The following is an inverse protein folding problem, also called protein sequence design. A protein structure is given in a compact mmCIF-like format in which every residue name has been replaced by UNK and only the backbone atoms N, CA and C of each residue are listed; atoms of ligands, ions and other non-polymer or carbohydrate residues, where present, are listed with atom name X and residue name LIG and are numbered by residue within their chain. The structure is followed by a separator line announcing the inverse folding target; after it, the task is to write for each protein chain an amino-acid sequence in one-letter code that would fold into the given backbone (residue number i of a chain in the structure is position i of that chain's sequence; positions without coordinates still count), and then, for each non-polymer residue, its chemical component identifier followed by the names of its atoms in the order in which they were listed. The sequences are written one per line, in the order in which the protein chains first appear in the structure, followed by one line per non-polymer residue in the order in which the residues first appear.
data_IF_614376221900
#
_entry.id   IF_614376221900
#
_cell.length_a   1.000
_cell.length_b   1.000
_cell.length_c   1.000
_cell.angle_alpha   90.00
_cell.angle_beta   90.00
_cell.angle_gamma   90.00
#
_symmetry.space_group_name_H-M   'P 1'
#
loop_
_entity.id
_entity.type
_entity.pdbx_description
1 polymer ?
#
# COMPACT_ATOMS: atom_id res chain seq x y z
N UNK A 1 -15.96 -19.91 -81.59
CA UNK A 1 -16.66 -18.16 -81.70
C UNK A 1 -16.96 -17.64 -81.13
N UNK A 2 -16.76 -16.69 -80.45
CA UNK A 2 -15.74 -15.21 -81.18
C UNK A 2 -15.56 -14.69 -80.17
N UNK A 3 -13.89 -14.01 -80.72
CA UNK A 3 -12.93 -13.16 -79.81
C UNK A 3 -13.63 -11.65 -79.50
N UNK A 4 -13.32 -11.44 -78.52
CA UNK A 4 -13.58 -9.38 -78.40
C UNK A 4 -12.23 -9.16 -77.62
N UNK A 5 -11.44 -8.41 -77.92
CA UNK A 5 -9.87 -8.04 -77.45
C UNK A 5 -10.21 -7.07 -76.15
N UNK A 6 -9.32 -6.83 -75.17
CA UNK A 6 -8.98 -5.60 -75.12
C UNK A 6 -7.61 -6.04 -73.83
N UNK A 7 -6.69 -4.82 -74.34
CA UNK A 7 -5.38 -5.06 -74.24
C UNK A 7 -4.43 -4.87 -72.78
N UNK A 8 -3.12 -4.94 -72.61
CA UNK A 8 -2.15 -5.26 -72.25
C UNK A 8 -1.29 -4.23 -71.69
N UNK A 9 -1.06 -4.43 -70.00
CA UNK A 9 -0.17 -3.55 -69.31
C UNK A 9 0.58 -1.58 -69.21
N UNK A 10 0.83 -1.54 -68.22
CA UNK A 10 1.76 -2.11 -67.59
C UNK A 10 1.86 -2.21 -65.82
N UNK A 11 2.81 -2.64 -64.84
CA UNK A 11 3.51 -3.21 -63.83
C UNK A 11 3.94 -1.99 -63.18
N UNK A 12 3.19 -1.84 -62.23
CA UNK A 12 4.24 -0.80 -60.99
C UNK A 12 3.88 -1.43 -59.76
N UNK A 13 5.21 -2.11 -59.61
CA UNK A 13 5.55 -2.96 -57.68
C UNK A 13 5.35 -1.77 -57.27
N UNK A 14 4.45 -1.70 -56.16
CA UNK A 14 4.75 -0.37 -55.35
C UNK A 14 4.71 -1.18 -53.81
N UNK A 15 6.51 -1.26 -53.63
CA UNK A 15 6.58 -2.25 -51.94
C UNK A 15 6.41 -0.94 -50.73
N UNK A 16 5.26 -0.99 -50.45
CA UNK A 16 4.95 -0.32 -49.66
C UNK A 16 5.46 -0.47 -48.55
N UNK A 17 7.02 -0.15 -48.03
CA UNK A 17 7.94 -0.65 -46.78
C UNK A 17 7.20 0.09 -45.80
N UNK A 18 5.64 -0.13 -45.22
CA UNK A 18 5.31 0.16 -43.48
C UNK A 18 6.48 0.52 -42.56
N UNK A 19 7.12 1.31 -42.50
CA UNK A 19 7.95 1.95 -41.68
C UNK A 19 7.00 1.72 -40.20
N UNK A 20 7.04 0.56 -39.26
CA UNK A 20 6.99 0.41 -38.00
C UNK A 20 7.60 1.71 -37.12
N UNK A 21 6.10 2.83 -36.98
CA UNK A 21 6.66 3.92 -36.12
C UNK A 21 6.39 3.37 -35.13
N UNK A 22 7.58 2.76 -34.44
CA UNK A 22 7.97 2.45 -32.75
C UNK A 22 8.03 3.65 -31.71
N UNK A 23 7.33 4.31 -31.39
CA UNK A 23 7.11 5.04 -30.19
C UNK A 23 7.74 4.14 -29.08
N UNK A 24 8.78 4.61 -28.95
CA UNK A 24 9.33 4.48 -27.76
C UNK A 24 9.00 5.59 -26.57
N UNK A 25 7.84 4.96 -25.86
CA UNK A 25 7.73 6.00 -24.17
C UNK A 25 8.80 6.30 -23.84
N UNK A 26 9.43 7.38 -24.14
CA UNK A 26 10.65 8.12 -23.94
C UNK A 26 10.03 9.06 -22.42
N UNK A 27 11.06 9.17 -21.31
CA UNK A 27 11.41 10.16 -20.32
C UNK A 27 10.91 11.35 -20.63
N UNK A 28 9.64 12.65 -19.45
CA UNK A 28 9.69 13.61 -19.80
C UNK A 28 10.71 14.23 -19.65
N UNK A 29 11.37 15.50 -20.69
CA UNK A 29 12.31 15.98 -20.72
C UNK A 29 12.42 16.86 -19.12
N UNK A 30 13.52 17.13 -18.94
CA UNK A 30 14.08 17.96 -17.86
C UNK A 30 13.92 19.32 -18.13
N UNK A 31 12.59 20.07 -17.80
CA UNK A 31 13.01 21.47 -17.90
C UNK A 31 13.72 22.22 -16.92
N UNK A 32 14.51 22.65 -17.51
CA UNK A 32 15.50 23.46 -16.80
C UNK A 32 15.14 24.91 -15.68
N UNK A 33 14.34 24.42 -14.62
CA UNK A 33 14.10 25.62 -14.27
C UNK A 33 15.22 27.00 -13.52
N UNK A 34 15.06 27.94 -14.40
CA UNK A 34 16.10 28.98 -14.24
C UNK A 34 15.45 29.94 -12.95
N UNK A 35 16.08 29.52 -12.23
CA UNK A 35 15.92 29.85 -10.52
C UNK A 35 15.97 31.84 -10.67
N UNK A 36 14.70 32.57 -11.07
CA UNK A 36 15.62 33.71 -10.85
C UNK A 36 15.44 34.59 -9.16
N UNK A 37 16.41 35.28 -8.79
CA UNK A 37 17.00 35.27 -7.29
C UNK A 37 16.13 36.65 -7.52
N UNK A 38 15.20 36.85 -6.78
CA UNK A 38 14.85 38.10 -6.15
C UNK A 38 15.07 38.21 -4.73
N UNK A 39 15.95 39.12 -4.28
CA UNK A 39 16.15 39.61 -2.70
C UNK A 39 14.74 40.21 -2.26
N UNK A 40 15.22 39.52 -0.91
CA UNK A 40 14.15 40.21 0.35
C UNK A 40 14.65 39.67 1.99
N UNK A 41 15.46 40.77 2.68
CA UNK A 41 15.91 40.60 3.43
C UNK A 41 14.83 40.14 4.76
N UNK A 42 14.60 39.06 5.21
CA UNK A 42 14.18 38.08 6.16
C UNK A 42 14.45 38.08 7.05
N UNK A 43 14.16 38.60 8.51
CA UNK A 43 14.75 38.05 9.43
C UNK A 43 14.16 36.57 9.94
N UNK A 44 15.40 36.04 10.00
CA UNK A 44 15.51 34.34 10.72
C UNK A 44 15.30 34.32 12.31
N UNK A 45 13.70 34.00 12.63
CA UNK A 45 13.42 33.54 13.95
C UNK A 45 13.98 31.88 14.13
N UNK A 46 15.06 32.09 15.08
CA UNK A 46 15.35 30.30 15.42
C UNK A 46 14.67 30.22 16.30
N UNK A 47 13.45 29.15 15.72
CA UNK A 47 12.67 28.30 16.75
C UNK A 47 13.20 26.95 17.00
N UNK A 48 14.04 26.78 18.30
CA UNK A 48 14.89 25.79 18.58
C UNK A 48 13.78 24.78 18.65
N UNK A 49 13.41 23.73 18.05
CA UNK A 49 12.66 22.17 17.86
C UNK A 49 12.97 21.25 18.70
N UNK A 50 13.28 21.03 20.44
CA UNK A 50 13.62 19.64 20.84
C UNK A 50 13.62 19.00 20.34
N UNK A 51 13.23 18.09 19.38
CA UNK A 51 13.48 16.98 18.71
C UNK A 51 14.07 16.01 19.94
N UNK A 52 13.20 14.83 20.26
CA UNK A 52 13.78 13.80 21.28
C UNK A 52 14.64 13.19 20.65
N UNK A 53 16.11 12.95 21.05
CA UNK A 53 17.11 11.83 20.75
C UNK A 53 16.25 10.82 20.62
N UNK A 54 16.48 10.14 19.63
CA UNK A 54 15.69 8.32 19.68
C UNK A 54 16.96 7.78 20.42
N UNK A 55 16.02 6.78 21.34
CA UNK A 55 16.67 5.87 22.76
C UNK A 55 18.17 5.22 22.18
N UNK A 56 19.03 5.33 22.82
CA UNK A 56 20.44 4.48 22.51
C UNK A 56 19.94 3.31 22.84
N UNK A 57 19.33 2.42 21.78
CA UNK A 57 19.53 0.97 21.87
C UNK A 57 21.05 0.83 20.88
N UNK A 58 21.53 -0.73 21.38
CA UNK A 58 22.84 -1.35 21.48
C UNK A 58 23.20 -1.39 20.14
N UNK A 59 24.20 -0.32 19.65
CA UNK A 59 24.73 -0.09 18.05
C UNK A 59 24.81 -1.10 17.42
N UNK A 60 24.66 -2.09 17.61
CA UNK A 60 24.95 -3.49 16.39
C UNK A 60 23.93 -4.23 16.37
N UNK A 61 22.53 -3.36 16.41
CA UNK A 61 21.14 -3.41 15.78
C UNK A 61 21.52 -3.88 14.22
N UNK A 62 20.62 -4.32 13.81
CA UNK A 62 21.02 -5.02 12.34
C UNK A 62 20.92 -3.97 11.22
N UNK A 63 21.36 -2.80 10.87
CA UNK A 63 21.62 -1.77 10.14
C UNK A 63 21.74 -2.97 8.24
N UNK A 64 22.17 -3.49 8.50
CA UNK A 64 22.32 -4.82 7.56
C UNK A 64 20.28 -5.32 7.30
N UNK A 65 19.99 -5.49 8.36
CA UNK A 65 18.52 -6.19 7.96
C UNK A 65 17.81 -4.38 7.31
N UNK A 66 17.74 -3.69 8.45
CA UNK A 66 17.16 -2.67 7.89
C UNK A 66 17.07 -1.89 6.37
N UNK A 67 18.38 -2.08 6.23
CA UNK A 67 18.98 -1.78 4.84
C UNK A 67 18.06 -2.21 3.84
N UNK A 68 17.98 -4.18 3.68
CA UNK A 68 17.98 -4.74 3.07
C UNK A 68 15.89 -5.22 3.20
N UNK A 69 15.30 -4.46 3.92
CA UNK A 69 13.94 -4.90 4.04
C UNK A 69 13.55 -3.15 3.93
N UNK A 70 13.85 -2.20 4.41
CA UNK A 70 13.74 -0.71 4.62
C UNK A 70 12.98 -0.37 5.94
N UNK A 71 13.51 0.79 6.01
CA UNK A 71 12.87 1.66 7.30
C UNK A 71 12.34 2.91 7.07
N UNK A 72 11.22 2.85 6.21
CA UNK A 72 10.55 4.19 5.83
C UNK A 72 10.06 4.61 6.99
N UNK A 73 9.66 6.23 6.98
CA UNK A 73 9.22 6.91 7.56
C UNK A 73 7.36 7.02 6.62
N UNK A 74 6.44 7.52 7.51
CA UNK A 74 5.00 7.97 6.58
C UNK A 74 5.41 9.03 5.94
N UNK A 75 6.31 9.83 6.14
CA UNK A 75 6.72 10.90 5.49
C UNK A 75 7.60 10.58 4.31
N UNK A 76 8.17 9.56 4.33
CA UNK A 76 9.04 9.09 3.12
C UNK A 76 8.00 8.14 1.89
N UNK A 77 7.20 7.01 3.12
CA UNK A 77 5.92 6.63 2.08
C UNK A 77 5.42 7.92 0.99
N UNK A 78 4.82 8.75 1.99
CA UNK A 78 4.18 9.49 1.06
C UNK A 78 4.80 10.69 -0.47
N UNK A 79 6.16 10.77 0.18
CA UNK A 79 7.11 11.09 -1.31
C UNK A 79 7.47 10.32 -2.27
N UNK A 80 7.49 8.91 -1.78
CA UNK A 80 7.90 7.67 -2.74
C UNK A 80 6.37 8.08 -3.52
N UNK A 81 5.22 7.83 -3.36
CA UNK A 81 3.84 7.89 -3.79
C UNK A 81 3.39 8.87 -4.68
N UNK A 82 3.66 9.78 -4.20
CA UNK A 82 3.49 11.41 -5.14
C UNK A 82 4.84 11.14 -6.22
N UNK A 83 6.12 10.89 -5.57
CA UNK A 83 7.24 10.58 -6.89
C UNK A 83 6.66 9.73 -8.06
N UNK A 84 6.08 8.21 -7.66
CA UNK A 84 5.44 7.78 -8.39
C UNK A 84 4.58 8.04 -9.23
N UNK A 85 3.40 8.95 -8.55
CA UNK A 85 2.76 9.99 -9.47
C UNK A 85 3.35 10.86 -10.52
N UNK A 86 4.12 11.44 -10.13
CA UNK A 86 4.86 12.66 -10.48
C UNK A 86 5.61 11.38 -12.31
N UNK A 87 5.89 10.20 -12.22
CA UNK A 87 6.23 9.62 -13.30
C UNK A 87 5.23 8.99 -14.41
N UNK A 88 3.98 8.82 -14.20
CA UNK A 88 2.83 8.59 -14.64
C UNK A 88 2.66 6.88 -14.19
N UNK A 89 3.17 6.44 -12.38
CA UNK A 89 2.55 5.29 -11.98
C UNK A 89 1.64 5.61 -10.77
N UNK A 90 0.00 5.52 -11.11
CA UNK A 90 -0.90 5.85 -10.22
C UNK A 90 -0.73 5.33 -9.31
N UNK A 91 -2.06 6.09 -8.40
CA UNK A 91 -2.00 5.54 -6.85
C UNK A 91 -2.57 4.00 -6.90
N UNK A 92 -3.59 3.95 -7.87
CA UNK A 92 -4.59 3.20 -8.30
C UNK A 92 -4.00 1.78 -8.78
N UNK A 93 -2.75 1.94 -9.36
CA UNK A 93 -2.14 0.79 -10.16
C UNK A 93 -0.95 0.46 -9.13
N UNK A 94 -0.61 1.16 -7.77
CA UNK A 94 0.08 0.64 -6.81
C UNK A 94 -0.53 0.03 -5.57
N UNK A 95 -2.25 0.50 -5.62
CA UNK A 95 -2.73 0.09 -4.77
C UNK A 95 -3.32 -1.55 -5.57
N UNK A 96 -4.03 -1.77 -6.83
CA UNK A 96 -4.25 -2.73 -7.07
C UNK A 96 -2.90 -3.98 -6.74
N UNK A 97 -1.66 -4.17 -6.93
CA UNK A 97 -0.49 -4.82 -6.46
C UNK A 97 -0.35 -4.77 -5.09
N UNK A 98 -1.03 -3.93 -4.76
CA UNK A 98 -0.71 -4.00 -2.94
C UNK A 98 -2.01 -4.76 -2.26
N UNK A 99 -2.85 -4.64 -2.63
CA UNK A 99 -4.30 -5.41 -2.36
C UNK A 99 -3.96 -6.92 -3.12
N UNK A 100 -3.60 -7.31 -4.26
CA UNK A 100 -3.23 -8.56 -4.77
C UNK A 100 -2.11 -9.24 -3.52
N UNK A 101 -1.43 -8.53 -2.91
CA UNK A 101 -0.23 -9.06 -2.07
C UNK A 101 -0.60 -9.22 -0.77
N UNK A 102 -1.35 -8.32 -0.32
CA UNK A 102 -2.63 -8.55 1.06
C UNK A 102 -3.56 -9.93 0.85
N UNK A 103 -4.33 -10.22 -0.58
CA UNK A 103 -4.68 -11.30 -1.16
C UNK A 103 -4.15 -12.54 -0.47
N UNK A 104 -3.05 -12.48 -1.32
CA UNK A 104 -1.89 -13.53 -1.44
C UNK A 104 -1.10 -14.04 -0.05
N UNK A 105 -1.64 -13.13 0.81
CA UNK A 105 -0.57 -13.39 1.93
C UNK A 105 -2.36 -13.55 2.91
N UNK A 106 -3.01 -13.27 2.77
CA UNK A 106 -4.17 -13.92 3.23
C UNK A 106 -4.75 -15.10 3.47
N UNK A 107 -4.69 -15.51 1.97
CA UNK A 107 -4.84 -17.12 1.33
C UNK A 107 -3.69 -18.08 2.15
N UNK A 108 -2.88 -17.66 2.33
CA UNK A 108 -1.67 -18.46 2.51
C UNK A 108 -1.26 -18.95 4.01
N UNK A 109 -2.50 -17.75 4.98
CA UNK A 109 -2.53 -17.87 5.97
C UNK A 109 -3.70 -18.71 6.75
N UNK A 110 -4.58 -18.71 5.31
CA UNK A 110 -5.88 -19.57 6.06
C UNK A 110 -5.75 -21.30 5.25
N UNK A 111 -4.36 -21.20 5.12
CA UNK A 111 -3.79 -23.19 4.49
C UNK A 111 -4.28 -23.11 3.30
N UNK A 112 -3.99 -22.08 2.12
CA UNK A 112 -4.02 -22.38 0.43
C UNK A 112 -5.79 -22.59 0.29
N UNK A 113 -6.90 -22.21 1.09
CA UNK A 113 -7.98 -22.65 0.55
C UNK A 113 -9.70 -21.55 0.66
N UNK A 114 -9.97 -22.24 0.35
CA UNK A 114 -11.20 -20.94 0.71
C UNK A 114 -11.67 -20.77 2.01
N UNK A 115 -12.01 -19.59 3.06
CA UNK A 115 -12.71 -19.50 3.81
C UNK A 115 -13.27 -18.42 4.10
N UNK A 116 -14.09 -18.08 4.92
CA UNK A 116 -15.14 -16.66 5.59
C UNK A 116 -13.71 -15.60 5.71
N UNK A 117 -14.06 -14.86 5.11
CA UNK A 117 -12.92 -13.38 5.60
C UNK A 117 -13.84 -12.46 5.68
N UNK A 118 -13.47 -11.83 6.72
CA UNK A 118 -14.30 -10.13 7.05
C UNK A 118 -12.64 -8.46 6.22
N UNK A 119 -12.95 -7.59 5.72
CA UNK A 119 -12.27 -6.85 5.92
C UNK A 119 -12.97 -5.32 6.73
N UNK A 120 -12.05 -5.27 7.18
CA UNK A 120 -12.11 -3.57 8.16
C UNK A 120 -11.66 -2.72 7.39
N UNK A 121 -12.17 -1.77 6.59
CA UNK A 121 -11.75 -0.93 5.82
C UNK A 121 -12.00 0.79 6.22
N UNK A 122 -11.17 1.47 5.63
CA UNK A 122 -11.26 2.92 6.08
C UNK A 122 -11.36 3.57 4.93
N UNK A 123 -11.78 5.53 5.16
CA UNK A 123 -12.24 6.06 3.83
C UNK A 123 -10.63 6.33 3.30
N UNK A 124 -9.44 6.26 3.55
CA UNK A 124 -8.07 6.23 2.63
C UNK A 124 -7.75 5.07 2.08
N UNK A 125 -6.48 5.28 1.25
CA UNK A 125 -5.81 4.40 0.54
C UNK A 125 -5.73 2.52 1.06
N UNK A 126 -5.52 2.75 2.38
CA UNK A 126 -5.01 1.49 3.38
C UNK A 126 -6.82 0.78 3.31
N UNK A 127 -8.04 1.48 3.36
CA UNK A 127 -9.28 0.91 2.59
C UNK A 127 -9.22 0.16 2.03
N UNK A 128 -8.90 1.08 0.26
CA UNK A 128 -8.68 1.08 -1.53
C UNK A 128 -7.93 -0.70 -1.00
N UNK A 129 -6.85 -0.56 -0.34
CA UNK A 129 -5.89 -2.07 -0.34
C UNK A 129 -6.41 -3.33 0.00
N UNK A 130 -7.29 -2.84 1.31
CA UNK A 130 -7.93 -3.88 1.70
C UNK A 130 -9.45 -4.46 0.75
N UNK A 131 -9.75 -3.57 0.11
CA UNK A 131 -11.00 -3.57 -0.85
C UNK A 131 -10.69 -4.44 -2.26
N UNK A 132 -9.33 -4.23 -2.79
CA UNK A 132 -8.46 -4.61 -3.72
C UNK A 132 -8.33 -6.09 -2.86
N UNK A 133 -7.62 -6.35 -2.17
CA UNK A 133 -7.68 -7.34 -1.60
C UNK A 133 -9.33 -8.28 -1.25
N UNK A 134 -10.18 -7.83 -0.50
CA UNK A 134 -11.32 -8.62 -0.47
C UNK A 134 -12.09 -9.01 -2.28
N UNK A 135 -11.85 -8.48 -3.41
CA UNK A 135 -12.23 -8.77 -4.61
C UNK A 135 -11.17 -9.79 -5.36
N UNK A 136 -9.85 -9.86 -4.78
CA UNK A 136 -9.09 -10.93 -5.22
C UNK A 136 -9.39 -12.45 -4.25
N UNK A 137 -9.57 -12.37 -3.50
CA UNK A 137 -10.33 -13.28 -2.17
C UNK A 137 -11.41 -14.00 -2.80
N UNK A 138 -12.45 -13.03 -2.81
CA UNK A 138 -14.05 -13.49 -3.78
C UNK A 138 -13.74 -14.50 -5.04
N UNK A 139 -12.75 -13.82 -5.91
CA UNK A 139 -12.28 -14.42 -7.07
C UNK A 139 -11.59 -15.77 -6.59
N UNK A 140 -10.93 -15.79 -5.79
CA UNK A 140 -10.21 -17.46 -5.33
C UNK A 140 -11.14 -18.12 -4.14
N UNK A 141 -12.54 -18.11 -4.33
CA UNK A 141 -13.95 -18.44 -3.97
C UNK A 141 -14.18 -18.29 -2.38
N UNK A 142 -13.03 -17.44 -1.89
CA UNK A 142 -13.51 -17.12 -0.44
C UNK A 142 -14.78 -16.67 -0.15
N UNK A 143 -15.80 -16.76 0.50
CA UNK A 143 -16.84 -16.07 1.15
C UNK A 143 -16.26 -14.85 1.99
N UNK A 144 -16.17 -13.82 1.49
CA UNK A 144 -15.24 -12.32 1.74
C UNK A 144 -16.77 -11.61 2.06
N UNK A 145 -16.67 -10.66 3.13
CA UNK A 145 -17.34 -9.00 3.18
C UNK A 145 -16.51 -8.13 3.85
N UNK A 146 -17.51 -7.02 3.46
CA UNK A 146 -16.21 -6.17 3.63
C UNK A 146 -16.68 -4.67 4.48
N UNK A 147 -16.63 -4.02 5.38
CA UNK A 147 -17.16 -3.10 6.03
C UNK A 147 -16.44 -1.42 5.72
N UNK A 148 -16.61 -1.10 5.09
CA UNK A 148 -15.87 0.43 5.15
C UNK A 148 -16.61 1.71 6.33
N UNK A 149 -15.85 1.57 7.45
CA UNK A 149 -16.18 2.07 8.16
C UNK A 149 -15.58 3.91 8.58
N UNK A 150 -16.92 4.80 8.57
CA UNK A 150 -17.05 6.09 8.71
C UNK A 150 -18.26 6.74 7.49
N UNK A 151 -18.22 7.81 7.58
CA UNK A 151 -19.71 8.36 6.80
C UNK A 151 -19.56 7.74 5.92
N UNK A 152 -20.77 7.53 5.21
CA UNK A 152 -20.92 7.19 3.49
C UNK A 152 -21.16 8.48 2.68
N UNK A 153 -21.10 9.45 3.55
CA UNK A 153 -21.44 10.88 2.64
C UNK A 153 -20.04 11.61 1.76
N UNK A 154 -19.17 10.39 2.85
CA UNK A 154 -17.61 11.05 2.30
C UNK A 154 -16.99 9.68 2.00
N UNK A 155 -17.49 8.94 1.47
CA UNK A 155 -16.87 8.05 0.27
C UNK A 155 -16.87 8.58 -0.88
N UNK A 156 -15.39 8.57 -1.26
CA UNK A 156 -15.04 8.99 -2.40
C UNK A 156 -13.81 8.50 -3.36
N UNK A 157 -13.72 8.42 -4.18
CA UNK A 157 -12.14 8.57 -4.67
C UNK A 157 -11.31 6.89 -5.32
N UNK A 158 -10.40 6.72 -4.88
CA UNK A 158 -10.20 5.00 -5.20
C UNK A 158 -10.87 4.06 -3.96
N UNK A 159 -11.16 4.69 -2.47
CA UNK A 159 -11.90 3.76 -2.12
C UNK A 159 -13.49 3.63 -2.88
N UNK A 160 -14.19 4.55 -2.70
CA UNK A 160 -15.46 4.26 -3.51
C UNK A 160 -15.43 3.46 -4.92
N UNK A 161 -14.20 3.64 -6.20
CA UNK A 161 -14.21 3.13 -7.35
C UNK A 161 -13.85 1.19 -6.58
N UNK A 162 -12.87 0.99 -5.36
CA UNK A 162 -13.10 0.31 -5.56
C UNK A 162 -13.65 -0.96 -4.41
N UNK A 163 -14.46 -0.25 -3.88
CA UNK A 163 -15.93 -0.67 -2.72
C UNK A 163 -16.95 -1.25 -3.88
N UNK A 164 -17.31 -0.25 -5.37
CA UNK A 164 -18.03 -0.79 -6.35
C UNK A 164 -17.35 -1.87 -7.21
N UNK A 165 -15.93 -1.89 -6.90
CA UNK A 165 -15.68 -2.92 -7.82
C UNK A 165 -15.53 -4.25 -7.33
N UNK A 166 -15.59 -4.21 -5.64
CA UNK A 166 -15.68 -5.17 -5.08
C UNK A 166 -16.89 -5.93 -5.12
N UNK A 167 -18.03 -4.96 -4.75
CA UNK A 167 -19.47 -5.47 -4.91
C UNK A 167 -20.07 -6.37 -5.76
N UNK A 168 -19.34 -5.64 -7.03
CA UNK A 168 -19.99 -5.99 -8.31
C UNK A 168 -18.91 -7.16 -8.67
N UNK A 169 -18.12 -7.43 -7.98
CA UNK A 169 -17.25 -9.00 -7.72
C UNK A 169 -17.56 -10.26 -6.68
N UNK A 170 -19.41 -10.10 -6.22
CA UNK A 170 -19.69 -10.35 -5.08
C UNK A 170 -18.91 -10.38 -3.89
N UNK A 171 -18.50 -9.47 -3.51
CA UNK A 171 -18.05 -9.06 -2.38
C UNK A 171 -19.67 -8.16 -1.78
N UNK A 172 -19.81 -8.48 -0.19
CA UNK A 172 -20.66 -8.11 0.59
C UNK A 172 -19.93 -7.12 1.01
N UNK A 173 -20.09 -5.57 0.02
CA UNK A 173 -20.00 -4.28 0.81
C UNK A 173 -20.60 -3.41 1.61
N UNK A 174 -20.43 -3.27 2.97
CA UNK A 174 -21.23 -2.09 3.64
C UNK A 174 -20.13 -0.71 3.63
N UNK A 175 -21.28 -0.06 3.97
CA UNK A 175 -20.27 1.59 4.69
C UNK A 175 -21.00 2.22 6.05
N UNK A 176 -20.33 1.86 6.66
CA UNK A 176 -21.39 2.56 7.66
C UNK A 176 -20.28 2.90 9.01
N UNK A 177 -21.45 3.94 9.94
CA UNK A 177 -20.65 4.95 10.72
C UNK A 177 -20.67 4.65 12.29
N UNK A 178 -21.59 3.53 12.41
CA UNK A 178 -21.50 2.92 13.50
C UNK A 178 -20.06 1.91 13.48
N UNK A 179 -19.20 1.84 14.43
CA UNK A 179 -18.28 0.47 15.01
C UNK A 179 -18.62 -0.13 14.67
N UNK A 180 -19.77 -0.92 15.38
CA UNK A 180 -20.70 -2.09 15.64
C UNK A 180 -20.83 -3.10 14.07
N UNK A 181 -20.63 -2.43 13.50
CA UNK A 181 -21.37 -2.75 11.69
C UNK A 181 -19.87 -3.14 11.36
N UNK A 182 -18.70 -3.07 11.97
CA UNK A 182 -17.31 -2.77 11.03
C UNK A 182 -16.62 -4.18 11.60
N UNK A 183 -17.58 -4.79 12.77
CA UNK A 183 -16.69 -6.24 13.40
C UNK A 183 -17.15 -6.97 12.62
N UNK A 184 -16.09 -8.08 12.98
CA UNK A 184 -16.17 -9.66 12.01
C UNK A 184 -17.50 -10.35 12.20
N UNK A 185 -18.47 -10.82 10.99
CA UNK A 185 -19.29 -11.86 12.14
C UNK A 185 -18.78 -13.11 12.59
N UNK A 186 -19.72 -13.47 12.76
CA UNK A 186 -19.02 -14.99 13.72
C UNK A 186 -18.57 -15.90 12.70
N UNK A 187 -17.68 -16.61 12.90
CA UNK A 187 -17.10 -17.77 12.01
C UNK A 187 -16.37 -17.08 10.95
N UNK A 188 -15.86 -16.05 11.01
CA UNK A 188 -15.15 -15.47 10.07
C UNK A 188 -13.42 -16.11 10.41
N UNK A 189 -12.74 -16.91 9.49
CA UNK A 189 -11.72 -17.07 9.93
C UNK A 189 -10.14 -16.38 10.29
N UNK A 190 -10.49 -15.34 9.35
CA UNK A 190 -9.51 -14.34 9.16
C UNK A 190 -10.02 -12.92 8.87
N UNK A 191 -9.54 -11.95 9.68
CA UNK A 191 -10.14 -10.44 9.86
C UNK A 191 -9.09 -9.71 9.18
N UNK A 192 -9.21 -8.76 7.83
CA UNK A 192 -8.37 -7.80 7.41
C UNK A 192 -8.58 -6.51 7.69
N UNK A 193 -7.43 -6.19 8.56
CA UNK A 193 -7.12 -4.97 9.15
C UNK A 193 -6.66 -3.78 8.37
N UNK A 194 -7.31 -3.25 7.18
CA UNK A 194 -7.34 -2.14 6.24
C UNK A 194 -7.97 -1.01 6.66
N UNK A 195 -8.11 -0.66 8.18
CA UNK A 195 -9.06 0.83 8.79
C UNK A 195 -8.17 2.09 8.64
N UNK A 196 -7.05 2.33 9.04
CA UNK A 196 -5.59 2.92 8.75
C UNK A 196 -4.47 2.93 8.91
N UNK A 197 -3.64 3.14 7.87
CA UNK A 197 -2.67 3.28 7.55
C UNK A 197 -0.90 4.04 8.19
N UNK A 198 -0.07 4.54 7.77
CA UNK A 198 1.18 5.34 7.57
C UNK A 198 0.75 6.52 7.84
N UNK A 199 -0.43 7.06 7.33
CA UNK A 199 -1.02 8.35 7.30
C UNK A 199 -1.30 9.24 8.92
N UNK A 200 -1.80 7.99 9.67
CA UNK A 200 -1.94 8.02 11.15
C UNK A 200 -1.12 8.81 12.02
N UNK A 201 -1.57 9.74 12.74
CA UNK A 201 -0.66 10.60 13.90
C UNK A 201 -1.40 10.48 15.16
N UNK A 202 -0.94 10.26 16.09
CA UNK A 202 -1.91 10.45 17.22
C UNK A 202 -2.50 9.62 17.91
N UNK A 203 -3.73 9.47 18.64
CA UNK A 203 -4.72 9.23 18.91
C UNK A 203 -5.75 8.97 17.56
N UNK A 204 -6.12 7.81 17.49
CA UNK A 204 -7.11 7.03 16.66
C UNK A 204 -8.54 8.06 17.17
N UNK A 205 -9.49 8.54 16.13
CA UNK A 205 -10.92 8.98 16.24
C UNK A 205 -11.80 8.57 17.02
N UNK A 206 -12.41 8.81 17.92
CA UNK A 206 -13.03 7.83 18.42
C UNK A 206 -14.17 6.85 18.18
N UNK A 207 -14.74 6.77 16.62
CA UNK A 207 -15.13 6.01 15.97
C UNK A 207 -14.04 4.76 16.04
N UNK A 208 -12.87 4.98 15.28
CA UNK A 208 -11.72 4.03 14.46
C UNK A 208 -11.16 3.61 15.94
N UNK A 209 -11.36 4.32 17.19
CA UNK A 209 -10.70 3.79 18.45
C UNK A 209 -11.79 2.31 18.84
N UNK A 210 -12.86 2.71 18.43
CA UNK A 210 -13.90 1.81 19.32
C UNK A 210 -14.12 0.64 18.52
N UNK A 211 -13.71 0.89 16.76
CA UNK A 211 -13.82 -0.41 15.83
C UNK A 211 -12.04 -1.01 15.96
N UNK A 212 -11.14 -0.59 16.04
CA UNK A 212 -10.04 -1.18 16.52
C UNK A 212 -10.08 -2.20 18.25
N UNK A 213 -10.63 -1.39 18.90
CA UNK A 213 -10.60 -1.76 20.49
C UNK A 213 -11.88 -3.00 20.41
N UNK A 214 -13.12 -3.26 18.89
CA UNK A 214 -13.46 -4.43 18.69
C UNK A 214 -13.44 -5.20 17.82
N UNK A 215 -12.00 -5.02 17.54
CA UNK A 215 -11.65 -6.18 16.56
C UNK A 215 -11.36 -7.38 17.30
N UNK A 216 -11.16 -8.72 16.76
CA UNK A 216 -10.73 -10.14 17.64
C UNK A 216 -10.67 -11.19 16.57
N UNK A 217 -9.94 -11.86 16.69
CA UNK A 217 -9.60 -13.17 15.85
C UNK A 217 -8.35 -13.48 15.49
N UNK A 218 -8.13 -13.91 14.19
CA UNK A 218 -6.95 -13.73 13.44
C UNK A 218 -7.15 -12.47 12.34
N UNK A 219 -6.24 -11.67 13.07
CA UNK A 219 -6.03 -10.37 12.52
C UNK A 219 -4.86 -10.46 11.37
N UNK A 220 -4.63 -9.85 9.96
CA UNK A 220 -3.70 -9.59 9.06
C UNK A 220 -4.35 -8.17 8.92
N UNK A 221 -3.14 -7.53 9.56
CA UNK A 221 -3.17 -5.69 9.19
C UNK A 221 -2.32 -5.37 7.91
N UNK A 222 -2.94 -4.49 7.08
CA UNK A 222 -2.59 -4.08 5.72
C UNK A 222 -1.90 -2.65 6.20
N UNK A 223 -0.48 -2.83 6.00
CA UNK A 223 0.58 -1.70 5.24
C UNK A 223 1.31 -1.68 7.04
N UNK A 224 0.76 -1.19 8.14
CA UNK A 224 0.45 -0.62 9.41
C UNK A 224 -1.12 -1.66 10.36
N UNK A 225 -0.83 -2.04 11.75
CA UNK A 225 -1.83 -2.27 12.21
C UNK A 225 -2.57 -1.15 12.72
N UNK A 226 -3.41 -1.01 12.63
CA UNK A 226 -4.52 0.38 12.72
C UNK A 226 -4.12 1.10 14.07
N UNK A 227 -3.83 1.98 14.64
CA UNK A 227 -3.54 2.48 15.68
C UNK A 227 -2.06 2.67 16.19
N UNK A 228 -1.44 1.76 15.93
CA UNK A 228 0.14 1.78 15.83
C UNK A 228 0.59 3.22 14.86
N UNK A 229 1.67 4.06 15.51
CA UNK A 229 2.42 4.86 14.75
C UNK A 229 3.41 3.88 13.96
N UNK A 230 3.23 4.71 12.67
CA UNK A 230 4.58 3.63 11.62
C UNK A 230 6.48 4.17 11.99
N UNK A 231 6.13 5.16 12.52
CA UNK A 231 7.66 5.83 12.77
C UNK A 231 8.34 5.43 13.51
N UNK A 232 7.88 5.33 14.62
CA UNK A 232 8.38 5.30 16.15
C UNK A 232 7.45 3.73 16.86
N UNK A 233 6.81 2.89 16.02
CA UNK A 233 6.01 1.71 16.63
C UNK A 233 5.45 2.01 17.84
N UNK A 234 4.95 3.08 18.62
CA UNK A 234 4.42 2.96 19.71
C UNK A 234 2.67 3.13 19.22
N UNK A 235 2.02 3.23 20.66
CA UNK A 235 0.72 3.48 20.22
C UNK A 235 -0.06 4.46 21.14
N UNK A 236 -0.74 5.27 21.05
CA UNK A 236 -0.95 6.75 21.56
C UNK A 236 -1.95 6.03 22.57
N UNK A 237 -2.90 5.35 22.39
CA UNK A 237 -4.45 4.70 23.11
C UNK A 237 -4.25 3.22 22.89
N UNK A 238 -5.24 2.98 21.35
CA UNK A 238 -6.01 1.30 21.06
C UNK A 238 -5.04 1.37 19.89
N UNK A 239 -4.45 0.05 19.80
CA UNK A 239 -3.72 -0.31 18.45
C UNK A 239 -4.09 -1.91 18.07
N UNK A 240 -4.91 -2.74 16.83
CA UNK A 240 -4.68 -4.00 16.72
C UNK A 240 -3.76 -4.51 16.88
N UNK A 241 -4.47 -5.79 17.51
CA UNK A 241 -2.83 -6.60 17.86
C UNK A 241 -3.19 -7.88 16.64
N UNK A 242 -2.38 -7.34 15.57
CA UNK A 242 -2.61 -8.32 14.74
C UNK A 242 -1.53 -9.61 14.52
N UNK A 243 -2.00 -11.22 14.50
CA UNK A 243 -1.16 -12.08 13.90
C UNK A 243 -0.26 -12.12 13.04
N UNK A 244 -0.76 -11.24 11.92
CA UNK A 244 0.82 -10.76 10.77
C UNK A 244 0.27 -9.36 10.06
N UNK A 245 1.48 -8.80 9.99
CA UNK A 245 1.31 -7.66 8.90
C UNK A 245 2.17 -7.78 7.50
N UNK A 246 1.24 -7.05 6.40
CA UNK A 246 1.20 -7.03 5.35
C UNK A 246 2.07 -5.98 4.91
N UNK A 247 3.59 -5.59 5.27
CA UNK A 247 3.78 -4.30 5.62
C UNK A 247 4.05 -3.80 3.38
N UNK A 248 3.47 -2.66 3.14
CA UNK A 248 4.11 -2.61 1.29
C UNK A 248 4.93 -1.68 1.40
N UNK A 249 5.95 -1.64 -0.13
CA UNK A 249 6.81 -1.11 -0.57
C UNK A 249 8.30 -1.17 0.17
N UNK A 250 8.05 -0.99 1.66
CA UNK A 250 9.07 -1.39 2.57
C UNK A 250 8.59 -1.78 3.91
N UNK A 251 9.70 -2.18 4.90
CA UNK A 251 9.33 -2.34 6.07
C UNK A 251 9.19 -0.93 7.10
N UNK A 252 8.20 -0.26 7.75
CA UNK A 252 8.16 0.72 8.31
C UNK A 252 9.34 0.83 9.44
N UNK A 253 9.73 2.26 9.44
CA UNK A 253 10.95 2.38 10.64
C UNK A 253 10.38 1.72 11.80
N UNK A 254 8.95 2.52 12.43
CA UNK A 254 8.64 2.03 13.85
C UNK A 254 8.65 0.64 13.91
N UNK A 255 8.39 -0.51 13.15
CA UNK A 255 8.59 -1.86 13.18
C UNK A 255 10.01 -2.35 13.88
N UNK A 256 10.86 -1.94 13.70
CA UNK A 256 12.25 -2.24 13.85
C UNK A 256 12.22 -1.94 16.03
N UNK A 257 11.47 -1.13 16.52
CA UNK A 257 11.32 -0.83 18.00
C UNK A 257 10.66 -2.34 18.52
N UNK A 258 11.61 -2.50 19.50
CA UNK A 258 10.58 -3.40 20.38
C UNK A 258 9.34 -3.82 20.56
N UNK A 259 9.01 -2.47 21.21
CA UNK A 259 7.65 -2.04 21.17
C UNK A 259 6.33 -2.68 20.75
N UNK A 260 6.83 -2.45 19.01
CA UNK A 260 5.71 -2.47 18.08
C UNK A 260 5.46 -3.73 17.97
N UNK A 261 6.24 -5.38 18.59
CA UNK A 261 6.53 -6.47 18.28
C UNK A 261 4.64 -6.68 18.99
N UNK A 262 4.80 -6.40 19.80
CA UNK A 262 3.21 -7.26 20.31
C UNK A 262 1.92 -6.80 19.59
N UNK A 263 1.98 -5.78 18.64
CA UNK A 263 1.11 -5.49 17.84
C UNK A 263 1.21 -6.00 16.19
N UNK A 264 2.38 -5.76 15.90
CA UNK A 264 2.59 -6.44 14.40
C UNK A 264 2.17 -8.14 13.86
N UNK A 265 2.58 -8.85 15.06
CA UNK A 265 2.69 -9.77 14.82
C UNK A 265 4.04 -10.61 13.91
N UNK A 266 3.47 -11.22 13.05
CA UNK A 266 4.61 -11.48 11.95
C UNK A 266 4.95 -10.89 10.72
N UNK A 267 5.99 -9.66 10.41
CA UNK A 267 5.87 -9.07 9.63
C UNK A 267 6.33 -9.87 8.55
N UNK A 268 5.76 -9.46 7.42
CA UNK A 268 5.77 -9.52 5.94
C UNK A 268 6.05 -8.42 4.75
N UNK A 269 6.86 -8.20 4.06
CA UNK A 269 7.38 -7.18 3.16
C UNK A 269 6.41 -7.36 1.85
N UNK A 270 5.91 -6.73 1.29
CA UNK A 270 5.39 -6.76 0.08
C UNK A 270 5.91 -5.85 -1.18
N UNK A 271 6.56 -6.50 -1.81
CA UNK A 271 6.96 -5.86 -2.85
C UNK A 271 6.23 -5.48 -4.20
N UNK A 272 5.27 -4.13 -4.03
CA UNK A 272 4.24 -3.91 -4.58
C UNK A 272 4.64 -3.04 -5.87
N UNK A 273 6.11 -3.19 -6.44
CA UNK A 273 6.67 -2.67 -8.08
C UNK A 273 6.96 -1.46 -7.77
N UNK A 274 7.16 -0.64 -6.60
CA UNK A 274 7.06 0.94 -6.35
C UNK A 274 8.49 1.17 -7.57
N UNK A 275 8.45 2.27 -8.23
CA UNK A 275 9.47 2.23 -9.57
C UNK A 275 10.83 2.74 -8.77
N UNK A 276 12.07 2.16 -8.94
CA UNK A 276 13.28 2.40 -8.54
C UNK A 276 13.20 3.83 -9.39
N UNK A 277 13.06 4.51 -10.27
CA UNK A 277 12.80 6.22 -10.21
C UNK A 277 12.43 6.87 -9.14
N UNK A 278 11.30 6.27 -8.50
CA UNK A 278 10.99 7.38 -7.76
C UNK A 278 11.64 6.86 -6.24
N UNK A 279 12.19 5.90 -5.59
CA UNK A 279 13.02 6.29 -4.77
C UNK A 279 14.52 6.71 -5.24
N UNK A 280 15.02 6.91 -6.67
CA UNK A 280 16.22 7.86 -6.79
C UNK A 280 15.50 9.64 -6.20
N UNK A 281 14.22 9.92 -7.04
CA UNK A 281 13.68 10.93 -7.29
C UNK A 281 13.57 11.76 -5.41
N UNK A 282 13.51 10.60 -4.51
CA UNK A 282 13.38 10.97 -3.02
C UNK A 282 14.40 10.96 -2.41
N UNK A 283 16.02 10.49 -3.15
CA UNK A 283 17.34 10.37 -2.31
C UNK A 283 16.93 8.78 -1.57
N UNK A 284 16.29 7.96 -2.15
CA UNK A 284 15.99 6.58 -0.97
C UNK A 284 16.76 5.74 -1.89
N UNK A 285 17.31 4.88 -1.32
CA UNK A 285 17.59 3.32 -1.98
C UNK A 285 16.37 2.29 -1.89
N UNK A 286 16.43 1.65 -2.64
CA UNK A 286 15.29 0.72 -2.85
C UNK A 286 15.63 -0.27 -2.27
N UNK A 287 15.15 -0.97 -1.24
CA UNK A 287 15.63 -2.10 -0.08
C UNK A 287 15.92 -3.32 -1.18
N UNK A 288 16.83 -4.06 -0.61
CA UNK A 288 17.64 -5.25 -1.76
C UNK A 288 16.62 -6.76 -1.85
N UNK A 289 16.21 -6.62 -0.50
CA UNK A 289 15.50 -7.92 -0.47
C UNK A 289 13.36 -7.60 -0.96
N UNK A 290 12.98 -6.05 -1.16
CA UNK A 290 12.02 -6.21 -1.65
C UNK A 290 12.07 -5.78 -3.12
N UNK A 291 11.88 -6.99 -4.44
CA UNK A 291 11.77 -7.24 -5.39
C UNK A 291 11.20 -8.80 -6.04
N UNK A 292 11.03 -8.31 -7.45
CA UNK A 292 10.76 -9.34 -7.92
C UNK A 292 8.85 -9.55 -8.00
N UNK A 293 8.04 -8.65 -6.66
CA UNK A 293 6.76 -9.10 -6.38
C UNK A 293 6.91 -10.29 -5.25
N UNK A 294 8.24 -10.57 -5.09
CA UNK A 294 7.86 -11.16 -3.77
C UNK A 294 7.34 -10.98 -2.49
N UNK A 295 6.90 -11.55 -1.68
CA UNK A 295 6.46 -11.33 0.17
C UNK A 295 7.13 -12.07 0.92
N UNK A 296 8.18 -11.31 1.98
CA UNK A 296 9.63 -11.96 2.38
C UNK A 296 8.70 -11.40 3.94
N UNK A 297 9.40 -12.36 4.48
CA UNK A 297 9.15 -12.51 5.91
C UNK A 297 10.19 -11.48 6.80
N UNK A 298 9.90 -10.43 7.31
CA UNK A 298 10.98 -9.62 7.85
C UNK A 298 11.71 -9.92 9.48
N UNK A 299 13.29 -10.43 9.51
CA UNK A 299 13.19 -11.01 10.58
C UNK A 299 13.79 -9.85 11.42
N UNK A 300 12.65 -9.22 11.98
CA UNK A 300 12.66 -8.39 13.18
C UNK A 300 13.29 -9.14 14.50
N UNK A 301 13.92 -8.30 15.67
CA UNK A 301 14.86 -8.49 16.29
C UNK A 301 14.01 -9.14 17.60
N UNK A 302 14.42 -10.06 18.03
CA UNK A 302 13.78 -11.00 19.22
C UNK A 302 13.68 -10.04 20.45
N UNK A 303 11.69 -10.24 20.81
CA UNK A 303 11.64 -9.70 22.35
C UNK A 303 12.45 -10.29 23.21
N UNK A 304 13.30 -9.34 24.23
CA UNK A 304 14.08 -9.92 25.46
C UNK A 304 13.00 -9.91 26.13
N UNK A 305 12.75 -11.19 26.76
CA UNK A 305 11.10 -11.55 27.08
C UNK A 305 12.05 -11.25 28.80
N UNK A 306 12.29 -10.42 29.22
CA UNK A 306 12.14 -9.89 31.00
C UNK A 306 10.90 -10.43 31.43
#
# INVERSE_FOLDING_TARGET
MGEASSPRMPTTAATTTAARATTKITRPRRETLRLVRSGAAGVVAMCRSTVPKPPQWSARMDRTAQHRYGALTADQVAALDAAAVAIGVDIAQLMEVAGFQVARLAWTMNGSRPRRLHVVAGHGNNGGDGLVAARHLSAWGCAVTATVHGDPARLAGVVERQGHAAAASGVEVTVSADPRDALAPAGAALVIDALLGTGMTGLPRAGHAAVIAGMRGTILSVDVPSGLNADDGTAAGVAVHAAATCTLTACKQGFWAAASRRWTGTVHVADIGMPRTAWRRCGLGAPSAVRGGAIRRVPLPAIDRR
#
